data_IF_089089917592
#
_entry.id   IF_089089917592
#
_cell.length_a   1.000
_cell.length_b   1.000
_cell.length_c   1.000
_cell.angle_alpha   90.00
_cell.angle_beta   90.00
_cell.angle_gamma   90.00
#
_symmetry.space_group_name_H-M   'P 1'
#
loop_
_entity.id
_entity.type
_entity.pdbx_description
1 polymer ?
#
# COMPACT_ATOMS: atom_id res chain seq x y z
N UNK A 1 67.48 -17.09 -32.64
CA UNK A 1 67.74 -16.21 -31.85
C UNK A 1 66.37 -15.53 -31.47
N UNK A 2 65.64 -16.04 -30.77
CA UNK A 2 64.50 -14.61 -30.21
C UNK A 2 64.15 -14.46 -28.87
N UNK A 3 64.87 -13.05 -28.30
CA UNK A 3 64.95 -12.50 -27.24
C UNK A 3 63.64 -12.44 -26.64
N UNK A 4 62.84 -13.07 -25.47
CA UNK A 4 61.94 -13.15 -24.55
C UNK A 4 62.57 -11.57 -24.08
N UNK A 5 61.79 -10.65 -23.68
CA UNK A 5 61.57 -9.30 -23.17
C UNK A 5 60.89 -9.81 -21.97
N UNK A 6 61.68 -9.67 -20.59
CA UNK A 6 61.00 -10.10 -18.91
C UNK A 6 60.57 -9.12 -18.72
N UNK A 7 59.33 -9.13 -18.46
CA UNK A 7 58.16 -7.93 -17.75
C UNK A 7 57.94 -8.32 -15.93
N UNK A 8 58.83 -8.64 -15.54
CA UNK A 8 59.22 -8.45 -14.06
C UNK A 8 59.35 -6.89 -13.52
N UNK A 9 57.88 -6.12 -13.08
CA UNK A 9 58.28 -4.76 -12.71
C UNK A 9 57.23 -4.07 -12.82
N UNK A 10 56.00 -4.69 -12.58
CA UNK A 10 54.67 -3.85 -12.46
C UNK A 10 53.93 -3.87 -10.89
N UNK A 11 54.54 -3.88 -9.79
CA UNK A 11 54.21 -3.81 -8.62
C UNK A 11 52.86 -2.60 -8.17
N UNK A 12 51.60 -3.62 -8.60
CA UNK A 12 50.47 -2.72 -8.56
C UNK A 12 50.31 -2.63 -6.60
N UNK A 13 51.11 -1.70 -6.18
CA UNK A 13 50.12 -1.12 -4.56
C UNK A 13 49.01 -0.74 -4.87
N UNK A 14 48.24 -1.98 -4.53
CA UNK A 14 46.89 -2.04 -3.69
C UNK A 14 46.89 -1.29 -2.73
N UNK A 15 46.50 -0.31 -2.69
CA UNK A 15 45.91 0.65 -1.85
C UNK A 15 44.72 0.82 -1.46
N UNK A 16 44.68 -0.24 0.20
CA UNK A 16 43.74 -0.38 0.62
C UNK A 16 43.85 0.57 1.46
N UNK A 17 42.15 1.73 1.36
CA UNK A 17 42.17 2.40 1.76
C UNK A 17 40.89 1.70 2.79
N UNK A 18 41.75 1.63 4.21
CA UNK A 18 40.65 1.46 5.28
C UNK A 18 39.73 2.79 5.21
N UNK A 19 39.01 3.48 4.84
CA UNK A 19 38.31 4.23 5.16
C UNK A 19 37.55 3.52 6.52
N UNK A 20 37.73 3.99 7.35
CA UNK A 20 37.25 3.54 8.71
C UNK A 20 35.73 4.35 8.50
N UNK A 21 34.83 2.47 8.67
CA UNK A 21 33.60 2.99 9.01
C UNK A 21 33.16 3.06 9.92
N UNK A 22 33.24 4.35 10.62
CA UNK A 22 32.35 4.65 11.84
C UNK A 22 30.77 3.79 11.65
N UNK A 23 30.74 2.90 12.14
CA UNK A 23 29.95 1.95 12.28
C UNK A 23 28.79 2.79 13.50
N UNK A 24 27.81 3.60 12.45
CA UNK A 24 27.13 4.48 13.62
C UNK A 24 26.41 3.53 14.16
N UNK A 25 26.25 3.53 15.38
CA UNK A 25 25.33 2.77 16.47
C UNK A 25 23.86 2.11 15.63
N UNK A 26 24.31 0.95 15.54
CA UNK A 26 22.84 0.35 15.02
C UNK A 26 21.15 1.20 14.93
N UNK A 27 20.88 1.85 14.37
CA UNK A 27 19.38 2.60 14.79
C UNK A 27 18.61 1.56 15.29
N UNK A 28 18.08 1.70 16.09
CA UNK A 28 17.22 0.85 16.15
C UNK A 28 15.81 1.05 15.59
N UNK A 29 15.16 -0.01 15.33
CA UNK A 29 13.80 -0.03 14.49
C UNK A 29 12.28 1.18 15.45
N UNK A 30 12.96 1.11 16.78
CA UNK A 30 11.67 1.57 17.16
C UNK A 30 11.98 3.11 17.25
N UNK A 31 13.11 3.95 17.28
CA UNK A 31 13.79 4.71 16.49
C UNK A 31 13.35 5.89 15.62
N UNK A 32 12.04 5.12 14.78
CA UNK A 32 12.52 5.42 13.22
C UNK A 32 10.98 6.56 13.47
N UNK A 33 10.87 7.38 12.82
CA UNK A 33 9.64 8.21 12.53
C UNK A 33 8.21 7.17 12.09
N UNK A 34 8.80 6.24 10.96
CA UNK A 34 8.26 5.60 10.21
C UNK A 34 7.13 4.44 11.35
N UNK A 35 8.09 4.26 12.27
CA UNK A 35 7.71 3.43 13.11
C UNK A 35 6.86 3.68 14.31
N UNK A 36 7.04 4.75 14.66
CA UNK A 36 6.21 5.82 15.49
C UNK A 36 4.88 6.08 14.88
N UNK A 37 5.28 6.62 13.80
CA UNK A 37 3.49 6.85 13.01
C UNK A 37 2.82 5.38 12.60
N UNK A 38 3.11 4.76 12.15
CA UNK A 38 2.55 3.84 11.96
C UNK A 38 2.22 2.64 13.32
N UNK A 39 2.46 2.71 13.97
CA UNK A 39 2.10 2.85 15.26
C UNK A 39 0.90 2.96 16.00
N UNK A 40 0.65 4.49 15.77
CA UNK A 40 -0.61 5.33 15.91
C UNK A 40 -2.16 4.48 14.59
N UNK A 41 -1.95 3.98 14.28
CA UNK A 41 -2.59 3.67 13.32
C UNK A 41 -4.21 2.80 13.85
N UNK A 42 -3.73 2.42 14.97
CA UNK A 42 -5.27 2.03 15.89
C UNK A 42 -5.75 3.08 16.49
N UNK A 43 -5.21 4.16 17.31
CA UNK A 43 -5.76 5.15 17.53
C UNK A 43 -6.72 6.23 16.63
N UNK A 44 -5.88 6.09 15.03
CA UNK A 44 -6.37 7.18 14.27
C UNK A 44 -7.22 6.40 13.51
N UNK A 45 -7.33 5.18 13.32
CA UNK A 45 -8.86 4.76 13.05
C UNK A 45 -9.68 4.97 13.90
N UNK A 46 -9.62 4.80 15.63
CA UNK A 46 -10.85 4.80 16.37
C UNK A 46 -11.85 6.39 16.24
N UNK A 47 -10.42 7.21 16.28
CA UNK A 47 -11.08 9.27 16.38
C UNK A 47 -11.44 8.87 14.19
N UNK A 48 -11.44 8.36 13.44
CA UNK A 48 -11.68 8.50 12.28
C UNK A 48 -13.21 7.93 12.31
N UNK A 49 -13.24 6.85 12.47
CA UNK A 49 -14.40 6.15 12.69
C UNK A 49 -15.67 6.85 13.48
N UNK A 50 -15.30 7.05 14.60
CA UNK A 50 -15.93 8.66 15.59
C UNK A 50 -16.63 9.58 14.69
N UNK A 51 -15.31 10.16 13.94
CA UNK A 51 -15.78 12.06 13.75
C UNK A 51 -16.62 11.52 12.48
N UNK A 52 -16.13 10.34 12.09
CA UNK A 52 -16.74 10.58 10.26
C UNK A 52 -18.17 9.69 9.99
N UNK A 53 -18.74 9.32 10.91
CA UNK A 53 -19.49 9.07 10.52
C UNK A 53 -20.88 9.79 9.55
N UNK A 54 -20.84 10.86 9.97
CA UNK A 54 -21.74 11.27 8.77
C UNK A 54 -21.63 11.86 7.75
N UNK A 55 -19.90 11.71 7.37
CA UNK A 55 -19.38 12.18 5.59
C UNK A 55 -19.80 10.74 5.04
N UNK A 56 -19.48 9.22 6.15
CA UNK A 56 -19.74 7.88 5.48
C UNK A 56 -20.96 7.79 5.40
N UNK A 57 -21.91 8.24 5.94
CA UNK A 57 -23.42 8.25 5.41
C UNK A 57 -23.83 8.80 4.21
N UNK A 58 -23.30 10.57 3.77
CA UNK A 58 -23.47 11.07 2.96
C UNK A 58 -22.94 10.19 1.47
N UNK A 59 -21.77 9.69 1.88
CA UNK A 59 -21.13 8.99 0.50
C UNK A 59 -21.72 8.34 0.41
N UNK A 60 -22.35 7.38 1.38
CA UNK A 60 -23.16 6.25 1.15
C UNK A 60 -24.48 6.03 0.29
N UNK A 61 -25.07 7.23 0.49
CA UNK A 61 -26.49 7.82 -0.05
C UNK A 61 -25.71 8.15 -1.54
N UNK A 62 -25.08 8.85 -1.60
CA UNK A 62 -24.36 9.21 -3.13
C UNK A 62 -24.25 8.36 -3.88
N UNK A 63 -23.60 6.72 -3.00
CA UNK A 63 -22.81 5.82 -4.04
C UNK A 63 -24.44 4.87 -4.42
N UNK A 64 -25.28 4.39 -3.85
CA UNK A 64 -26.36 4.28 -3.84
C UNK A 64 -27.70 4.58 -4.39
N UNK A 65 -27.89 5.99 -5.05
CA UNK A 65 -28.11 6.31 -5.72
C UNK A 65 -28.44 5.90 -6.93
N UNK A 66 -29.66 5.71 -7.63
CA UNK A 66 -29.65 4.54 -9.47
C UNK A 66 -29.15 5.52 -10.34
N UNK A 67 -29.11 7.14 -10.27
CA UNK A 67 -28.30 7.59 -11.33
C UNK A 67 -26.91 7.31 -10.82
N UNK A 68 -26.33 6.63 -9.76
CA UNK A 68 -24.63 6.53 -9.49
C UNK A 68 -24.59 4.89 -10.11
N UNK A 69 -23.79 5.01 -11.43
CA UNK A 69 -23.07 3.81 -12.56
C UNK A 69 -21.92 3.92 -12.23
N UNK A 70 -21.25 4.64 -12.21
CA UNK A 70 -19.47 4.72 -12.29
C UNK A 70 -19.12 5.14 -11.15
N UNK A 71 -17.77 4.80 -10.19
CA UNK A 71 -17.14 5.54 -9.40
C UNK A 71 -15.94 5.94 -10.03
N UNK A 72 -15.61 6.91 -9.95
CA UNK A 72 -14.09 7.44 -10.81
C UNK A 72 -13.31 7.35 -9.03
N UNK A 73 -12.26 7.13 -9.46
CA UNK A 73 -10.77 7.31 -8.34
C UNK A 73 -10.08 7.80 -8.86
N UNK A 74 -9.34 9.04 -8.36
CA UNK A 74 -8.06 10.21 -8.70
C UNK A 74 -6.96 9.73 -7.90
N UNK A 75 -5.68 9.36 -7.77
CA UNK A 75 -4.88 8.94 -6.88
C UNK A 75 -3.18 8.47 -7.43
N UNK A 76 -2.28 8.65 -6.60
CA UNK A 76 -0.88 8.57 -6.74
C UNK A 76 -0.56 7.62 -5.50
N UNK A 77 0.70 6.58 -5.70
CA UNK A 77 1.53 6.14 -4.95
C UNK A 77 0.39 5.09 -3.85
N UNK A 78 0.91 5.66 -2.55
CA UNK A 78 0.19 4.70 -1.71
C UNK A 78 -1.71 5.25 -1.67
N UNK A 79 -1.84 6.31 -2.14
CA UNK A 79 -2.94 6.69 -1.89
C UNK A 79 -4.29 5.83 -3.15
N UNK A 80 -3.16 5.10 -4.21
CA UNK A 80 -4.06 4.89 -5.17
C UNK A 80 -4.24 3.24 -4.92
N UNK A 81 -3.09 2.85 -4.49
CA UNK A 81 -3.21 1.48 -3.91
C UNK A 81 -4.36 1.21 -3.03
N UNK A 82 -4.66 2.32 -1.61
CA UNK A 82 -6.04 2.61 -0.98
C UNK A 82 -7.11 2.28 -2.11
N UNK A 83 -6.93 3.62 -2.58
CA UNK A 83 -8.16 2.81 -3.99
C UNK A 83 -8.02 1.64 -4.54
N UNK A 84 -7.25 1.11 -5.29
CA UNK A 84 -7.31 -0.16 -5.74
C UNK A 84 -8.05 -1.21 -4.43
N UNK A 85 -7.89 -1.15 -3.20
CA UNK A 85 -8.38 -1.93 -2.11
C UNK A 85 -10.44 -1.19 -2.10
N UNK A 86 -10.63 -0.25 -2.44
CA UNK A 86 -11.85 0.57 -2.32
C UNK A 86 -12.69 -0.07 -3.44
N UNK A 87 -11.69 0.15 -4.75
CA UNK A 87 -12.63 -0.25 -5.80
C UNK A 87 -13.24 -2.09 -5.62
N UNK A 88 -12.24 -3.13 -5.06
CA UNK A 88 -12.67 -4.58 -4.71
C UNK A 88 -13.76 -4.45 -4.44
N UNK A 89 -14.15 -3.38 -3.09
CA UNK A 89 -14.46 -3.45 -2.19
C UNK A 89 -16.38 -2.75 -2.63
N UNK A 90 -15.93 -1.68 -3.74
CA UNK A 90 -17.11 -1.36 -4.18
C UNK A 90 -17.67 -2.45 -5.23
N UNK A 91 -17.12 -2.77 -5.89
CA UNK A 91 -17.40 -3.72 -7.16
C UNK A 91 -17.96 -5.40 -6.69
N UNK A 92 -17.46 -5.74 -5.79
CA UNK A 92 -18.03 -7.17 -5.18
C UNK A 92 -18.69 -7.25 -4.22
N UNK A 93 -19.12 -5.94 -3.53
CA UNK A 93 -20.15 -5.64 -2.39
C UNK A 93 -21.44 -5.07 -3.20
N UNK A 94 -21.22 -4.26 -3.70
CA UNK A 94 -22.35 -2.82 -3.98
C UNK A 94 -22.23 -3.25 -5.40
N UNK A 95 -21.75 -3.62 -6.24
CA UNK A 95 -22.11 -4.18 -8.11
C UNK A 95 -21.95 -2.66 -8.80
N UNK A 96 -21.19 -2.11 -8.16
CA UNK A 96 -20.46 -0.28 -8.69
C UNK A 96 -20.04 -0.47 -9.59
N UNK A 97 -19.76 -0.17 -10.95
CA UNK A 97 -17.99 -0.34 -11.25
C UNK A 97 -17.45 0.76 -10.64
N UNK A 98 -16.09 0.75 -10.44
CA UNK A 98 -15.44 1.93 -10.35
C UNK A 98 -14.13 1.53 -11.24
N UNK A 99 -13.92 3.45 -11.75
CA UNK A 99 -12.91 3.03 -12.97
C UNK A 99 -11.55 4.05 -12.07
N UNK A 100 -10.37 3.80 -12.37
CA UNK A 100 -9.27 4.25 -11.75
C UNK A 100 -8.79 5.23 -13.27
N UNK A 101 -8.88 6.71 -12.39
CA UNK A 101 -8.74 7.60 -13.45
C UNK A 101 -7.31 8.03 -13.81
N UNK A 102 -6.49 7.91 -14.94
CA UNK A 102 -5.13 8.33 -14.73
C UNK A 102 -4.92 9.74 -14.42
N UNK A 103 -4.29 10.23 -13.45
CA UNK A 103 -4.28 11.85 -13.36
C UNK A 103 -3.62 12.71 -14.55
N UNK A 104 -2.85 12.67 -15.39
CA UNK A 104 -2.22 12.84 -17.14
C UNK A 104 -3.51 13.35 -17.75
N UNK A 105 -4.95 12.40 -17.65
CA UNK A 105 -5.83 12.63 -18.37
C UNK A 105 -6.54 13.71 -18.28
N UNK A 106 -6.82 14.46 -16.78
CA UNK A 106 -6.73 16.06 -16.41
C UNK A 106 -5.49 16.77 -16.75
N UNK A 107 -4.49 16.60 -16.23
CA UNK A 107 -2.99 17.42 -15.79
C UNK A 107 -2.44 17.57 -17.15
N UNK A 108 -2.21 16.74 -18.26
CA UNK A 108 -1.97 17.07 -19.20
C UNK A 108 -2.44 16.90 -20.81
N UNK A 109 -3.46 16.06 -20.70
CA UNK A 109 -4.20 16.23 -21.86
C UNK A 109 -5.85 17.05 -21.97
N UNK A 110 -6.29 17.05 -20.79
CA UNK A 110 -7.55 18.11 -20.19
C UNK A 110 -8.59 17.85 -21.03
N UNK A 111 -8.58 16.36 -21.03
CA UNK A 111 -9.62 16.22 -22.00
C UNK A 111 -11.25 16.08 -21.27
N UNK A 112 -12.53 16.60 -22.08
CA UNK A 112 -13.72 17.32 -21.70
C UNK A 112 -14.05 15.10 -21.47
N UNK A 113 -14.60 15.57 -19.97
CA UNK A 113 -15.37 13.95 -19.50
C UNK A 113 -16.26 13.94 -18.96
N UNK A 114 -17.39 14.77 -20.32
CA UNK A 114 -18.83 14.84 -20.11
C UNK A 114 -19.63 13.36 -19.57
N UNK A 115 -19.29 12.19 -20.19
CA UNK A 115 -19.41 11.19 -19.35
C UNK A 115 -19.22 10.99 -17.51
N UNK A 116 -19.05 11.91 -17.07
CA UNK A 116 -18.57 11.98 -15.37
C UNK A 116 -19.79 12.84 -14.85
N UNK A 117 -20.47 13.22 -15.66
CA UNK A 117 -21.76 14.19 -14.65
C UNK A 117 -22.35 13.47 -14.39
N UNK A 118 -22.85 14.35 -12.84
CA UNK A 118 -23.23 13.37 -11.94
C UNK A 118 -22.45 12.32 -11.31
N UNK A 119 -21.50 11.58 -11.83
CA UNK A 119 -21.21 10.97 -11.13
C UNK A 119 -19.92 10.88 -10.02
N UNK A 120 -19.67 9.94 -8.71
CA UNK A 120 -18.78 10.29 -7.78
C UNK A 120 -17.39 10.06 -8.89
N UNK A 121 -16.26 11.26 -8.14
CA UNK A 121 -15.29 11.49 -8.59
C UNK A 121 -14.67 11.25 -7.26
N UNK A 122 -13.97 10.62 -6.52
CA UNK A 122 -13.27 10.58 -5.44
C UNK A 122 -11.68 11.03 -5.73
N UNK A 123 -11.41 12.00 -5.36
CA UNK A 123 -9.68 11.81 -5.26
C UNK A 123 -9.29 11.95 -4.31
N UNK A 124 -8.04 10.61 -3.74
CA UNK A 124 -7.42 10.67 -2.84
C UNK A 124 -5.79 11.15 -2.73
N UNK A 125 -6.00 11.65 -1.63
CA UNK A 125 -4.21 12.48 -1.65
C UNK A 125 -4.49 12.73 -0.19
N UNK A 126 -2.81 12.27 0.40
CA UNK A 126 -2.56 12.52 1.75
C UNK A 126 -2.53 14.66 2.22
N UNK A 127 -1.73 15.21 0.79
CA UNK A 127 -1.67 16.10 1.42
C UNK A 127 -2.51 16.87 0.62
N UNK A 128 -3.18 16.74 -0.31
CA UNK A 128 -4.10 17.64 -1.00
C UNK A 128 -3.85 18.67 -1.86
N UNK A 129 -2.19 18.61 -2.44
CA UNK A 129 -1.35 19.13 -2.74
C UNK A 129 -0.96 19.12 -4.55
N UNK A 130 -0.87 17.76 -4.71
CA UNK A 130 -0.80 17.17 -6.02
C UNK A 130 -1.49 18.08 -7.28
N UNK A 131 0.29 18.78 -8.14
CA UNK A 131 -1.15 19.18 -9.07
C UNK A 131 -1.91 18.90 -9.88
N UNK A 132 -1.13 17.75 -10.36
CA UNK A 132 -2.00 17.09 -11.11
C UNK A 132 -3.05 16.41 -10.77
N UNK A 133 -3.39 15.98 -9.63
CA UNK A 133 -4.83 15.62 -8.61
C UNK A 133 -5.55 17.22 -8.61
N UNK A 134 -4.83 17.95 -8.17
CA UNK A 134 -6.12 19.33 -8.16
C UNK A 134 -6.60 19.69 -9.96
N UNK A 135 -5.41 19.25 -11.15
CA UNK A 135 -6.39 19.69 -12.19
C UNK A 135 -7.06 18.62 -12.54
N UNK A 136 -7.00 17.17 -12.47
CA UNK A 136 -7.95 15.78 -12.26
C UNK A 136 -9.36 16.53 -11.98
N UNK A 137 -9.39 16.97 -10.41
CA UNK A 137 -10.01 17.41 -9.81
C UNK A 137 -11.15 18.73 -10.64
N UNK A 138 -10.35 19.30 -11.37
CA UNK A 138 -10.88 20.96 -12.07
C UNK A 138 -12.02 20.13 -13.13
N UNK A 139 -10.83 19.63 -14.09
CA UNK A 139 -11.60 18.78 -14.99
C UNK A 139 -13.01 18.08 -14.79
N UNK A 140 -12.78 17.27 -13.81
CA UNK A 140 -14.03 16.66 -13.63
C UNK A 140 -14.97 17.63 -13.02
N UNK A 141 -15.14 18.24 -12.47
CA UNK A 141 -15.42 18.99 -11.75
C UNK A 141 -16.32 19.84 -12.68
N UNK A 142 -15.66 20.54 -14.03
CA UNK A 142 -16.05 21.22 -15.01
C UNK A 142 -16.76 20.44 -16.00
N UNK A 143 -16.62 19.17 -16.01
CA UNK A 143 -17.37 18.06 -16.23
C UNK A 143 -18.95 17.66 -15.83
N UNK A 144 -19.42 18.38 -14.46
CA UNK A 144 -20.50 17.91 -13.84
C UNK A 144 -20.10 17.06 -13.06
N UNK A 145 -19.38 16.51 -12.84
CA UNK A 145 -18.94 15.29 -11.93
C UNK A 145 -18.87 15.47 -10.55
N UNK A 146 -19.75 14.73 -9.55
CA UNK A 146 -19.36 15.15 -7.96
C UNK A 146 -18.43 14.73 -7.38
N UNK A 147 -17.05 15.56 -7.09
CA UNK A 147 -15.79 15.73 -6.78
C UNK A 147 -16.00 15.58 -4.91
N UNK A 148 -15.03 14.37 -4.43
CA UNK A 148 -15.15 13.73 -3.47
C UNK A 148 -13.89 14.04 -2.86
N UNK A 149 -12.98 14.77 -1.91
CA UNK A 149 -11.79 14.51 -1.28
C UNK A 149 -11.56 13.43 -0.03
N UNK A 150 -11.05 12.70 -0.34
CA UNK A 150 -10.24 11.83 1.21
C UNK A 150 -9.08 12.46 1.13
N UNK A 151 -9.07 12.87 2.08
CA UNK A 151 -7.63 14.12 2.53
C UNK A 151 -7.72 14.49 3.77
N UNK A 152 -5.98 14.24 3.98
CA UNK A 152 -5.83 14.36 4.97
C UNK A 152 -5.32 15.67 6.03
N UNK A 153 -4.98 16.83 5.02
CA UNK A 153 -4.96 18.18 5.65
C UNK A 153 -6.47 18.96 4.89
N UNK A 154 -6.83 18.86 5.75
CA UNK A 154 -8.43 19.73 5.83
C UNK A 154 -8.17 21.36 5.15
N UNK A 155 -7.09 21.41 5.03
CA UNK A 155 -7.18 23.00 4.83
C UNK A 155 -5.85 23.43 3.33
N UNK A 156 -6.05 22.25 2.79
CA UNK A 156 -5.52 21.75 0.96
C UNK A 156 -6.58 22.67 0.15
N UNK A 157 -6.10 22.77 -0.91
CA UNK A 157 -6.44 23.19 -2.03
C UNK A 157 -7.71 22.63 -2.67
N UNK A 158 -7.17 21.18 -2.58
CA UNK A 158 -8.18 19.84 -3.32
C UNK A 158 -9.68 20.30 -2.12
N UNK A 159 -9.55 20.43 -1.22
CA UNK A 159 -10.70 20.75 -0.68
C UNK A 159 -11.66 21.72 -0.91
N UNK A 160 -11.44 22.73 -1.32
CA UNK A 160 -11.74 23.87 -2.18
C UNK A 160 -12.58 23.27 -3.61
N UNK A 161 -12.17 22.51 -3.80
CA UNK A 161 -12.59 21.34 -4.97
C UNK A 161 -13.53 20.66 -5.33
N UNK A 162 -13.37 20.30 -4.03
CA UNK A 162 -14.43 18.95 -3.63
C UNK A 162 -15.85 19.36 -3.18
N UNK A 163 -16.76 18.80 -3.76
CA UNK A 163 -18.15 18.79 -3.24
C UNK A 163 -18.46 18.45 -1.39
N UNK A 164 -18.00 16.90 -1.65
CA UNK A 164 -17.77 15.99 -0.39
C UNK A 164 -16.18 15.90 0.41
N UNK A 165 -15.98 16.40 1.49
CA UNK A 165 -14.91 16.34 2.23
C UNK A 165 -14.72 15.30 3.12
N UNK A 166 -13.82 14.21 3.06
CA UNK A 166 -13.58 12.84 4.19
C UNK A 166 -12.40 12.85 4.35
N UNK A 167 -12.00 13.53 5.58
CA UNK A 167 -11.23 13.71 6.32
C UNK A 167 -10.32 12.38 6.95
N UNK A 168 -8.69 12.24 7.09
CA UNK A 168 -8.18 11.18 6.67
C UNK A 168 -8.47 10.88 8.47
N UNK A 169 -8.07 12.27 9.29
CA UNK A 169 -7.99 12.40 11.08
C UNK A 169 -6.42 11.10 11.03
N UNK A 170 -5.58 11.02 10.18
CA UNK A 170 -4.50 11.02 10.87
C UNK A 170 -3.55 11.71 11.58
N UNK A 171 -4.05 12.77 11.47
CA UNK A 171 -2.49 14.36 11.99
C UNK A 171 -1.19 14.21 11.53
N UNK A 172 -0.12 14.50 11.81
CA UNK A 172 0.82 14.75 10.56
C UNK A 172 1.70 13.51 10.94
N UNK A 173 1.88 13.66 9.25
CA UNK A 173 3.37 11.95 9.12
C UNK A 173 3.93 12.45 8.04
N UNK A 174 5.26 12.65 8.94
CA UNK A 174 6.62 13.52 8.90
C UNK A 174 7.35 12.39 8.07
N UNK A 175 7.34 11.11 8.44
CA UNK A 175 8.39 10.15 7.37
C UNK A 175 7.63 10.52 5.95
N UNK A 176 8.57 9.84 5.26
CA UNK A 176 8.60 10.09 3.76
C UNK A 176 7.62 8.56 3.42
N UNK A 177 7.73 8.08 3.76
CA UNK A 177 6.73 6.58 3.49
C UNK A 177 5.42 6.31 4.25
N UNK A 178 4.25 6.58 3.37
CA UNK A 178 3.19 6.49 3.97
C UNK A 178 3.15 5.73 4.72
N UNK A 179 2.62 5.91 6.08
CA UNK A 179 1.91 4.17 6.79
C UNK A 179 0.43 4.51 7.30
N UNK A 180 0.22 5.15 8.63
CA UNK A 180 -1.14 5.55 9.23
C UNK A 180 -2.19 5.77 8.15
N UNK A 181 -1.68 6.81 7.14
CA UNK A 181 -2.46 7.55 6.55
C UNK A 181 -2.93 6.81 5.29
N UNK A 182 -2.49 5.92 4.87
CA UNK A 182 -2.68 4.56 4.08
C UNK A 182 -3.57 4.11 4.50
N UNK A 183 -3.60 3.46 5.98
CA UNK A 183 -4.33 2.78 6.92
C UNK A 183 -6.01 3.31 7.04
N UNK A 184 -5.51 4.47 7.49
CA UNK A 184 -6.58 5.33 7.34
C UNK A 184 -7.63 5.82 6.56
N UNK A 185 -7.15 5.53 5.11
CA UNK A 185 -7.76 5.84 3.75
C UNK A 185 -8.36 4.13 3.19
N UNK A 186 -7.71 3.03 3.53
CA UNK A 186 -8.65 1.85 3.10
C UNK A 186 -9.35 1.89 4.58
N UNK A 187 -9.21 2.03 5.85
CA UNK A 187 -10.40 2.41 6.95
C UNK A 187 -12.08 3.01 6.54
N UNK A 188 -11.20 4.46 5.96
CA UNK A 188 -12.32 5.15 4.78
C UNK A 188 -13.36 4.18 3.88
N UNK A 189 -12.58 4.04 3.18
CA UNK A 189 -13.42 2.77 2.21
C UNK A 189 -14.31 1.80 3.15
N UNK A 190 -13.84 1.03 3.45
CA UNK A 190 -14.64 0.61 4.74
C UNK A 190 -15.48 0.88 5.38
N UNK A 191 -15.37 2.16 5.82
CA UNK A 191 -17.02 2.61 6.63
C UNK A 191 -17.73 3.34 5.77
N UNK A 192 -17.52 3.56 4.57
CA UNK A 192 -18.17 3.78 3.77
C UNK A 192 -18.89 2.57 3.22
N UNK A 193 -18.29 1.49 2.89
CA UNK A 193 -18.87 0.39 2.71
C UNK A 193 -20.04 -0.13 3.73
N UNK A 194 -19.44 -0.03 4.84
CA UNK A 194 -20.43 -0.43 6.10
C UNK A 194 -21.70 0.13 5.87
N UNK A 195 -21.86 1.66 5.92
CA UNK A 195 -23.13 2.41 5.66
C UNK A 195 -23.61 2.38 4.31
N UNK A 196 -23.37 1.66 2.80
CA UNK A 196 -23.77 0.72 2.07
C UNK A 196 -24.29 -0.66 2.30
N UNK A 197 -24.25 -0.89 2.78
CA UNK A 197 -24.58 -2.57 3.45
C UNK A 197 -25.58 -2.64 4.06
N UNK A 198 -26.88 -3.05 3.68
CA UNK A 198 -27.97 -3.36 4.55
C UNK A 198 -27.95 -4.05 5.57
N UNK A 199 -28.73 -3.96 7.15
CA UNK A 199 -29.08 -4.17 7.91
C UNK A 199 -27.71 -3.84 9.17
N UNK A 200 -26.82 -3.07 8.69
CA UNK A 200 -25.62 -2.52 9.26
C UNK A 200 -24.79 -3.84 9.78
N UNK A 201 -24.72 -5.13 9.10
CA UNK A 201 -24.08 -6.43 9.25
C UNK A 201 -22.41 -6.43 9.42
N UNK A 202 -21.95 -4.94 8.67
CA UNK A 202 -20.29 -4.67 9.02
C UNK A 202 -19.91 -3.53 10.22
N UNK A 203 -21.02 -3.20 10.59
CA UNK A 203 -20.88 -2.32 11.87
C UNK A 203 -20.18 -2.91 12.99
N UNK A 204 -20.12 -4.21 13.29
CA UNK A 204 -19.13 -5.13 14.49
C UNK A 204 -17.51 -4.67 13.99
N UNK A 205 -17.61 -5.48 12.18
CA UNK A 205 -16.87 -5.45 11.72
C UNK A 205 -16.03 -4.45 11.58
N UNK A 206 -15.99 -3.30 11.88
CA UNK A 206 -15.10 -2.20 11.40
C UNK A 206 -15.20 -1.64 13.15
N UNK A 207 -16.40 -1.74 13.95
CA UNK A 207 -16.01 -1.13 14.79
C UNK A 207 -14.68 -1.85 15.91
N UNK A 208 -14.49 -3.25 15.85
CA UNK A 208 -13.23 -4.22 15.99
C UNK A 208 -11.79 -3.48 15.11
N UNK A 209 -12.10 -2.71 14.31
CA UNK A 209 -10.84 -2.38 13.42
C UNK A 209 -9.13 -2.00 14.42
N UNK A 210 -9.61 -0.92 15.30
CA UNK A 210 -9.07 0.01 16.09
C UNK A 210 -8.03 -1.25 17.14
N UNK A 211 -8.36 -1.72 17.30
CA UNK A 211 -7.99 -3.33 18.19
C UNK A 211 -7.72 -4.15 17.51
N UNK A 212 -8.18 -4.49 16.59
CA UNK A 212 -6.98 -5.25 15.75
C UNK A 212 -6.39 -4.84 15.16
N UNK A 213 -6.09 -3.70 14.87
CA UNK A 213 -5.06 -2.74 14.58
C UNK A 213 -3.83 -2.72 15.60
N UNK A 214 -3.99 -2.77 16.52
CA UNK A 214 -3.33 -2.40 17.88
C UNK A 214 -2.38 -3.99 18.16
N UNK A 215 -3.12 -5.42 18.04
CA UNK A 215 -3.25 -7.03 17.90
C UNK A 215 -1.96 -7.00 16.71
N UNK A 216 -2.03 -6.55 15.46
CA UNK A 216 -1.78 -6.78 14.16
C UNK A 216 -0.65 -5.74 14.31
N UNK A 217 0.25 -4.47 15.11
CA UNK A 217 1.05 -3.98 15.49
C UNK A 217 1.83 -4.97 16.46
N UNK A 218 1.80 -5.91 17.41
CA UNK A 218 2.23 -6.34 17.95
C UNK A 218 2.49 -7.88 17.22
N UNK A 219 1.99 -8.23 16.30
CA UNK A 219 2.26 -9.33 15.32
C UNK A 219 3.67 -9.22 14.97
N UNK A 220 4.65 -9.64 15.03
CA UNK A 220 5.89 -9.86 14.88
C UNK A 220 6.29 -10.50 13.14
N UNK A 221 6.97 -10.29 12.29
CA UNK A 221 7.32 -11.11 11.22
C UNK A 221 9.01 -11.17 11.24
N UNK A 222 9.05 -10.85 12.30
CA UNK A 222 10.99 -10.95 12.43
C UNK A 222 11.70 -12.46 11.69
N UNK A 223 11.25 -13.37 12.30
CA UNK A 223 11.01 -15.09 11.19
C UNK A 223 11.44 -14.69 9.51
N UNK A 224 10.91 -13.68 9.17
CA UNK A 224 11.20 -12.76 8.04
C UNK A 224 12.15 -12.65 7.53
N UNK A 225 13.13 -11.45 8.88
CA UNK A 225 13.95 -10.21 8.35
C UNK A 225 15.23 -11.36 7.60
N UNK A 226 15.83 -12.53 8.05
CA UNK A 226 16.75 -13.08 7.50
C UNK A 226 16.45 -13.60 6.19
N UNK A 227 15.79 -14.32 5.67
CA UNK A 227 15.76 -15.02 4.53
C UNK A 227 15.07 -13.68 3.37
N UNK A 228 14.58 -12.21 3.59
CA UNK A 228 14.68 -10.90 3.12
C UNK A 228 15.83 -10.29 3.25
N UNK A 229 16.77 -10.30 4.23
CA UNK A 229 17.71 -9.26 4.57
C UNK A 229 18.38 -9.03 3.05
N UNK A 230 18.91 -10.15 2.38
CA UNK A 230 19.99 -9.83 0.60
C UNK A 230 19.29 -9.54 -0.74
N UNK A 231 17.76 -9.64 -0.42
CA UNK A 231 17.05 -9.82 -1.49
C UNK A 231 17.18 -8.51 -2.41
N UNK A 232 17.71 -8.60 -3.55
CA UNK A 232 17.57 -7.40 -4.69
C UNK A 232 16.38 -7.33 -5.80
N UNK A 233 15.82 -8.55 -5.16
CA UNK A 233 14.58 -8.16 -6.28
C UNK A 233 13.65 -9.48 -5.43
N UNK A 234 12.33 -8.87 -5.49
CA UNK A 234 10.94 -9.98 -4.83
C UNK A 234 9.59 -9.97 -5.18
N UNK A 235 8.72 -10.87 -5.11
CA UNK A 235 7.50 -10.70 -5.85
C UNK A 235 6.36 -10.72 -4.24
N UNK A 236 5.30 -9.59 -4.51
CA UNK A 236 4.17 -9.47 -3.66
C UNK A 236 3.16 -9.98 -4.19
N UNK A 237 2.56 -10.95 -3.28
CA UNK A 237 1.29 -11.94 -3.62
C UNK A 237 0.04 -11.05 -2.97
N UNK A 238 -1.15 -10.88 -3.83
CA UNK A 238 -1.91 -10.74 -3.25
C UNK A 238 -3.22 -10.90 -4.47
N UNK A 239 -4.86 -11.05 -4.13
CA UNK A 239 -5.82 -11.29 -4.94
C UNK A 239 -6.84 -10.35 -4.17
N UNK A 240 -7.94 -10.01 -5.11
CA UNK A 240 -8.92 -9.10 -4.25
C UNK A 240 -8.90 -7.90 -3.57
N UNK A 241 -9.36 -7.90 -2.36
CA UNK A 241 -9.38 -6.77 -1.65
C UNK A 241 -7.49 -7.05 -1.04
N UNK A 242 -6.68 -8.05 -0.92
CA UNK A 242 -5.66 -7.68 -0.53
C UNK A 242 -4.70 -7.74 -2.00
N UNK A 243 -4.78 -6.97 -2.52
CA UNK A 243 -4.21 -7.27 -4.00
C UNK A 243 -3.70 -5.40 -4.10
N UNK A 244 -4.33 -4.13 -3.16
CA UNK A 244 -4.10 -3.30 -3.01
C UNK A 244 -3.30 -3.00 -1.89
N UNK A 245 -3.12 -3.96 -0.97
CA UNK A 245 -1.78 -4.01 0.05
C UNK A 245 -0.82 -5.04 -0.31
N UNK A 246 -1.16 -5.50 -1.53
CA UNK A 246 0.39 -6.08 -1.84
C UNK A 246 1.03 -4.85 -2.90
N UNK A 247 0.73 -4.42 -3.60
CA UNK A 247 1.15 -3.30 -4.21
C UNK A 247 1.28 -1.96 -3.35
N UNK A 248 0.79 -1.68 -2.01
CA UNK A 248 1.80 -0.89 -1.38
C UNK A 248 2.58 -1.55 -0.62
N UNK A 249 2.88 -2.94 0.03
CA UNK A 249 3.89 -3.49 0.26
C UNK A 249 5.20 -3.70 -0.76
N UNK A 250 5.07 -3.25 -2.07
CA UNK A 250 6.22 -3.67 -3.01
C UNK A 250 6.29 -2.36 -3.36
N UNK A 251 5.34 -0.91 -3.04
CA UNK A 251 6.11 0.41 -3.08
C UNK A 251 6.81 0.65 -1.88
N UNK A 252 6.76 -0.21 -0.37
CA UNK A 252 7.23 0.45 0.24
C UNK A 252 8.38 -0.45 0.60
N UNK A 253 8.48 -1.70 -0.25
CA UNK A 253 9.99 -2.34 -0.06
C UNK A 253 10.81 -1.83 -1.09
N UNK A 254 10.36 -0.82 -2.26
CA UNK A 254 11.54 0.17 -3.34
C UNK A 254 11.92 0.94 -2.17
N UNK A 255 10.71 1.68 -1.69
CA UNK A 255 10.76 3.20 -1.02
C UNK A 255 12.26 3.08 0.10
N UNK A 256 11.85 2.20 1.46
CA UNK A 256 12.83 1.87 2.64
C UNK A 256 13.54 1.01 2.70
N UNK A 257 13.49 0.03 1.60
CA UNK A 257 14.24 -1.04 1.81
C UNK A 257 15.46 -1.07 0.84
N UNK A 258 14.98 -0.29 -0.37
CA UNK A 258 16.09 -0.21 -1.88
C UNK A 258 15.74 -2.07 -2.34
N UNK A 259 14.87 -2.39 -2.63
CA UNK A 259 14.51 -3.83 -3.05
C UNK A 259 13.47 -3.46 -4.05
N UNK A 260 13.77 -3.63 -5.61
CA UNK A 260 13.04 -4.14 -6.58
C UNK A 260 11.89 -5.27 -6.24
N UNK A 261 10.87 -4.61 -5.75
CA UNK A 261 9.43 -5.45 -5.39
C UNK A 261 8.18 -4.89 -6.85
N UNK A 262 7.55 -6.15 -7.21
CA UNK A 262 6.67 -6.48 -7.96
C UNK A 262 5.13 -7.18 -6.99
N UNK A 263 4.20 -5.94 -7.19
CA UNK A 263 3.08 -6.71 -6.86
C UNK A 263 2.15 -7.65 -8.11
N UNK A 264 1.80 -8.96 -7.62
CA UNK A 264 0.82 -9.67 -8.72
C UNK A 264 -0.20 -9.73 -8.20
N UNK A 265 -1.40 -9.92 -9.00
CA UNK A 265 -2.37 -10.93 -8.56
C UNK A 265 -1.66 -12.13 -8.61
N UNK A 266 -2.05 -13.55 -7.57
CA UNK A 266 -1.86 -14.70 -7.80
C UNK A 266 -2.52 -15.41 -8.55
N UNK A 267 -3.25 -15.00 -9.57
CA UNK A 267 -3.49 -15.38 -10.57
C UNK A 267 -2.68 -14.89 -12.08
N UNK A 268 -2.36 -13.70 -11.62
CA UNK A 268 -1.26 -12.72 -13.10
C UNK A 268 -0.23 -13.32 -12.88
N UNK A 269 0.50 -13.79 -11.69
CA UNK A 269 1.74 -14.14 -11.63
C UNK A 269 2.11 -15.36 -12.44
N UNK A 270 1.19 -15.89 -12.62
CA UNK A 270 1.40 -17.46 -13.48
C UNK A 270 1.47 -17.20 -15.75
N UNK A 271 1.46 -15.96 -15.73
CA UNK A 271 0.80 -15.57 -16.81
C UNK A 271 2.48 -14.75 -17.36
N UNK A 272 3.78 -15.33 -17.10
CA UNK A 272 4.67 -14.71 -17.36
C UNK A 272 5.58 -14.62 -16.23
N UNK A 273 5.38 -13.58 -15.35
CA UNK A 273 6.29 -13.21 -14.40
C UNK A 273 6.82 -14.52 -12.96
N UNK A 274 5.97 -15.63 -13.37
CA UNK A 274 6.61 -16.69 -12.38
C UNK A 274 7.82 -17.44 -12.85
N UNK A 275 8.29 -16.78 -14.15
CA UNK A 275 9.55 -17.68 -14.74
C UNK A 275 10.72 -16.71 -14.15
N UNK A 276 10.44 -15.78 -13.85
CA UNK A 276 12.14 -15.81 -12.74
C UNK A 276 12.14 -16.15 -11.98
N UNK A 277 11.06 -17.17 -11.15
CA UNK A 277 11.06 -17.25 -9.51
C UNK A 277 12.10 -18.88 -9.62
N UNK A 278 13.36 -18.64 -9.08
CA UNK A 278 14.08 -20.01 -8.70
C UNK A 278 14.08 -19.88 -7.35
N UNK A 279 15.68 -20.86 -7.46
CA UNK A 279 15.80 -21.13 -5.73
C UNK A 279 16.00 -19.94 -5.18
N UNK A 280 16.01 -19.78 -3.82
CA UNK A 280 15.67 -18.77 -2.78
C UNK A 280 15.44 -17.02 -3.11
N UNK A 281 14.44 -17.28 -3.93
CA UNK A 281 13.78 -16.19 -4.96
C UNK A 281 12.19 -16.11 -3.82
N UNK A 282 12.62 -14.53 -3.19
CA UNK A 282 11.79 -14.54 -2.02
C UNK A 282 10.09 -13.72 -2.28
N UNK A 283 9.29 -14.45 -2.11
CA UNK A 283 7.85 -13.83 -2.36
C UNK A 283 7.13 -13.69 -1.07
N UNK A 284 6.67 -12.59 -1.14
CA UNK A 284 5.63 -12.49 0.27
C UNK A 284 4.48 -12.88 -0.13
N UNK A 285 3.08 -13.21 0.34
CA UNK A 285 2.04 -13.25 0.19
C UNK A 285 1.13 -13.18 1.21
N UNK A 286 0.10 -11.80 0.71
CA UNK A 286 -1.28 -11.61 1.52
C UNK A 286 -2.22 -12.46 0.94
N UNK A 287 -2.43 -13.04 1.32
CA UNK A 287 -3.81 -14.27 1.07
C UNK A 287 -4.85 -13.59 1.44
N UNK A 288 -5.60 -13.57 0.77
CA UNK A 288 -7.31 -13.09 0.65
C UNK A 288 -8.00 -14.35 1.67
N UNK A 289 -8.65 -13.95 2.85
CA UNK A 289 -10.09 -14.86 3.02
C UNK A 289 -11.27 -14.57 3.10
N UNK A 290 -11.37 -15.06 1.53
CA UNK A 290 -12.29 -14.75 0.57
C UNK A 290 -12.54 -16.06 -0.39
N UNK A 291 -13.57 -16.18 -0.90
CA UNK A 291 -13.24 -17.03 -2.32
C UNK A 291 -12.40 -16.52 -3.35
N UNK A 292 -11.59 -15.22 -3.32
CA UNK A 292 -10.53 -15.15 -3.78
C UNK A 292 -9.24 -15.49 -3.74
N UNK A 293 -9.34 -16.83 -2.47
CA UNK A 293 -8.27 -17.08 -1.96
C UNK A 293 -8.25 -18.65 -2.92
N UNK A 294 -9.21 -19.31 -3.64
CA UNK A 294 -9.25 -20.35 -4.62
C UNK A 294 -7.85 -20.10 -5.41
N UNK A 295 -7.91 -21.37 -5.80
CA UNK A 295 -6.51 -21.84 -6.44
C UNK A 295 -4.82 -21.16 -5.70
N UNK A 296 -4.88 -20.70 -4.88
CA UNK A 296 -3.53 -20.01 -4.75
C UNK A 296 -2.65 -21.21 -4.04
N UNK A 297 -3.13 -22.10 -3.54
CA UNK A 297 -2.66 -23.44 -3.00
C UNK A 297 -1.81 -24.14 -3.41
N UNK A 298 -2.13 -24.34 -4.99
CA UNK A 298 -1.38 -24.73 -6.24
C UNK A 298 -0.57 -24.13 -6.60
N UNK A 299 -0.69 -22.80 -6.34
CA UNK A 299 0.44 -21.82 -7.13
C UNK A 299 1.80 -21.56 -5.78
N UNK A 300 1.34 -21.60 -5.00
CA UNK A 300 2.33 -21.61 -3.36
C UNK A 300 3.46 -23.02 -3.57
N UNK A 301 2.59 -23.84 -3.70
CA UNK A 301 3.11 -25.48 -3.76
C UNK A 301 4.34 -25.14 -4.64
N UNK A 302 3.96 -25.00 -5.89
CA UNK A 302 4.63 -25.00 -7.28
C UNK A 302 6.06 -24.01 -6.73
N UNK A 303 6.09 -23.05 -6.11
CA UNK A 303 7.07 -22.05 -5.51
C UNK A 303 8.03 -22.55 -4.57
N UNK A 304 7.31 -23.22 -3.45
CA UNK A 304 8.17 -23.92 -3.01
C UNK A 304 8.86 -25.09 -3.79
N UNK A 305 8.23 -25.85 -4.24
CA UNK A 305 8.95 -26.89 -5.07
C UNK A 305 9.90 -26.61 -6.30
N UNK A 306 10.03 -25.44 -6.03
CA UNK A 306 11.34 -24.35 -7.11
C UNK A 306 12.12 -24.14 -6.09
N UNK A 307 11.88 -24.41 -4.64
CA UNK A 307 12.50 -23.75 -3.34
C UNK A 307 12.72 -22.23 -3.35
N UNK A 308 11.42 -21.36 -3.67
CA UNK A 308 11.61 -20.12 -3.31
C UNK A 308 11.05 -20.04 -2.26
N UNK A 309 11.58 -18.96 -1.64
CA UNK A 309 11.16 -18.57 -0.36
C UNK A 309 9.88 -18.03 0.02
N UNK A 310 8.95 -18.49 0.29
CA UNK A 310 7.50 -18.23 0.28
C UNK A 310 7.50 -17.65 2.01
N UNK A 311 7.13 -16.51 2.01
CA UNK A 311 6.63 -16.28 3.47
C UNK A 311 5.20 -15.20 3.50
N UNK A 312 4.11 -15.57 3.53
CA UNK A 312 2.41 -15.76 3.72
C UNK A 312 2.23 -15.30 5.31
N UNK A 313 1.55 -13.94 5.33
CA UNK A 313 0.31 -13.26 6.48
C UNK A 313 -0.75 -14.03 6.75
N UNK A 314 -0.43 -15.11 7.60
CA UNK A 314 -1.48 -16.47 8.03
C UNK A 314 -0.74 -17.55 7.41
N UNK A 315 -1.92 -18.76 7.99
CA UNK A 315 -1.36 -19.84 7.68
C UNK A 315 -1.54 -19.96 5.80
N UNK A 316 -0.48 -20.62 5.39
CA UNK A 316 -0.58 -20.48 3.86
C UNK A 316 -0.13 -22.15 3.36
N UNK A 317 0.91 -23.09 4.49
CA UNK A 317 0.99 -24.05 4.33
C UNK A 317 2.12 -24.50 3.69
N UNK A 318 2.43 -25.75 3.70
CA UNK A 318 3.38 -26.05 2.13
C UNK A 318 4.45 -25.99 2.32
N UNK A 319 5.01 -25.80 3.84
CA UNK A 319 6.27 -25.27 4.48
C UNK A 319 6.72 -23.87 4.12
N UNK A 320 6.23 -22.49 3.66
CA UNK A 320 6.19 -21.69 3.55
C UNK A 320 6.65 -21.25 5.01
N UNK A 321 7.13 -19.84 5.10
CA UNK A 321 7.25 -19.05 6.80
C UNK A 321 5.73 -18.49 6.82
N UNK A 322 4.73 -19.22 7.70
CA UNK A 322 4.11 -18.31 8.45
C UNK A 322 3.91 -17.10 8.96
N UNK A 323 3.47 -15.68 8.60
CA UNK A 323 3.79 -14.79 9.49
C UNK A 323 2.20 -14.92 10.24
N UNK A 324 2.00 -14.37 11.68
CA UNK A 324 1.37 -14.28 12.67
C UNK A 324 0.59 -13.15 12.32
N UNK A 325 -0.89 -13.42 12.50
CA UNK A 325 -1.67 -12.43 11.98
C UNK A 325 -3.04 -12.44 13.04
N UNK A 326 -4.02 -11.68 13.12
CA UNK A 326 -4.82 -11.40 14.36
C UNK A 326 -5.22 -12.53 13.90
N UNK A 327 -6.29 -13.32 14.56
CA UNK A 327 -7.38 -14.17 14.52
C UNK A 327 -8.82 -13.61 14.42
N UNK A 328 -9.32 -14.73 13.28
CA UNK A 328 -10.67 -14.60 13.13
C UNK A 328 -11.05 -12.91 12.33
N UNK A 329 -10.34 -12.60 11.92
CA UNK A 329 -10.64 -11.66 10.89
C UNK A 329 -11.51 -11.45 10.14
N UNK A 330 -12.36 -10.40 9.56
CA UNK A 330 -13.19 -10.51 8.61
C UNK A 330 -12.50 -10.03 7.36
N UNK A 331 -12.83 -11.05 5.90
CA UNK A 331 -12.16 -10.28 4.56
C UNK A 331 -12.34 -8.69 4.36
N UNK A 332 -12.79 -8.20 4.83
CA UNK A 332 -13.17 -6.62 4.51
C UNK A 332 -11.45 -6.02 5.23
N UNK A 333 -11.77 -6.51 6.70
CA UNK A 333 -10.40 -5.54 7.62
C UNK A 333 -9.36 -6.56 7.25
N UNK A 334 -9.83 -7.72 6.54
CA UNK A 334 -7.77 -8.60 6.99
C UNK A 334 -6.84 -7.88 6.55
N UNK A 335 -7.26 -7.01 5.31
CA UNK A 335 -5.83 -6.67 4.53
C UNK A 335 -5.39 -5.25 5.45
N UNK A 336 -6.51 -4.88 5.86
CA UNK A 336 -5.96 -3.02 6.88
C UNK A 336 -5.27 -4.14 8.05
N UNK A 337 -5.34 -4.94 8.34
CA UNK A 337 -4.69 -5.64 9.74
C UNK A 337 -3.46 -5.62 8.71
N UNK A 338 -2.91 -6.57 7.88
CA UNK A 338 -2.13 -7.68 7.44
C UNK A 338 -1.36 -6.58 7.19
N UNK A 339 -1.74 -5.12 6.78
CA UNK A 339 -0.59 -4.14 6.16
C UNK A 339 -0.14 -3.19 7.36
N UNK A 340 -0.36 -3.50 8.49
CA UNK A 340 -0.28 -3.01 9.72
C UNK A 340 0.90 -3.78 10.20
N UNK A 341 0.97 -4.90 10.40
CA UNK A 341 2.02 -5.76 10.83
C UNK A 341 3.08 -5.88 9.88
N UNK A 342 2.75 -5.47 8.32
CA UNK A 342 3.98 -5.46 7.29
C UNK A 342 4.65 -4.35 7.93
N UNK A 343 4.00 -3.31 8.28
CA UNK A 343 4.93 -1.77 8.07
C UNK A 343 5.93 -1.54 9.21
N UNK A 344 5.52 -2.38 10.68
CA UNK A 344 6.83 -2.89 11.51
C UNK A 344 7.41 -3.58 10.78
N UNK A 345 7.52 -4.92 10.17
CA UNK A 345 8.66 -5.73 9.10
C UNK A 345 9.41 -4.67 8.29
N UNK A 346 8.60 -3.95 7.28
CA UNK A 346 9.51 -3.13 6.80
C UNK A 346 10.58 -1.97 7.35
N UNK A 347 9.84 -1.38 8.17
CA UNK A 347 10.97 -0.70 8.77
C UNK A 347 11.96 -1.35 9.82
N UNK A 348 12.00 -2.52 9.85
CA UNK A 348 13.28 -3.21 10.78
C UNK A 348 13.86 -3.86 9.51
N UNK A 349 13.28 -4.70 8.63
CA UNK A 349 14.26 -5.07 7.50
C UNK A 349 15.00 -3.62 6.63
N UNK A 350 14.67 -2.97 6.68
CA UNK A 350 14.94 -1.44 6.29
C UNK A 350 15.97 -1.03 7.16
N UNK A 351 16.20 -0.98 8.71
CA UNK A 351 16.96 -0.88 9.19
C UNK A 351 18.82 -1.81 9.19
N UNK A 352 17.93 -2.95 9.12
CA UNK A 352 18.97 -3.91 9.41
C UNK A 352 19.40 -4.37 7.77
N UNK A 353 19.26 -3.56 6.76
CA UNK A 353 19.69 -3.35 5.44
C UNK A 353 20.60 -1.79 5.44
N UNK A 354 20.60 -1.31 6.11
CA UNK A 354 21.18 0.03 6.18
C UNK A 354 20.61 1.05 5.73
N UNK A 355 19.37 1.58 5.47
CA UNK A 355 18.85 2.35 5.08
C UNK A 355 18.01 2.83 6.21
N UNK A 356 18.12 4.14 5.84
CA UNK A 356 16.62 5.03 6.32
C UNK A 356 15.17 5.31 6.07
N UNK A 357 14.53 4.33 7.07
CA UNK A 357 13.06 4.58 6.05
C UNK A 357 12.71 5.97 6.53
N UNK A 358 12.49 6.64 6.93
CA UNK A 358 12.34 8.23 6.92
C UNK A 358 12.62 8.63 6.42
N UNK A 359 13.77 8.72 5.78
CA UNK A 359 14.37 9.65 4.62
C UNK A 359 15.09 9.11 3.52
N UNK A 360 13.94 7.92 2.35
CA UNK A 360 14.54 7.33 1.52
C UNK A 360 15.21 7.96 0.44
N UNK A 361 16.35 7.36 -0.41
CA UNK A 361 17.43 8.44 -1.34
C UNK A 361 16.44 8.93 -2.72
N UNK A 362 16.55 10.06 -3.04
CA UNK A 362 15.54 10.60 -4.19
C UNK A 362 14.30 11.43 -4.18
N UNK A 363 13.64 10.10 -2.64
CA UNK A 363 12.12 10.86 -2.56
C UNK A 363 12.11 12.06 -1.57
N UNK A 364 10.48 13.02 -1.69
CA UNK A 364 10.31 13.56 -1.21
C UNK A 364 8.56 13.56 -0.44
N UNK A 365 8.50 14.36 0.58
CA UNK A 365 7.07 14.07 1.35
C UNK A 365 5.84 14.35 0.34
N UNK A 366 6.24 15.65 -0.36
CA UNK A 366 5.23 16.25 -1.51
C UNK A 366 5.76 15.97 -2.35
N UNK A 367 5.30 15.07 -3.48
CA UNK A 367 6.27 15.12 -4.93
C UNK A 367 5.45 16.14 -5.99
N UNK A 368 5.82 16.85 -6.16
CA UNK A 368 5.19 18.00 -7.07
C UNK A 368 5.34 17.08 -9.01
N UNK A 369 3.91 16.77 -9.32
CA UNK A 369 4.36 16.39 -10.81
C UNK A 369 3.47 16.83 -11.18
N UNK A 370 3.36 17.53 -12.74
CA UNK A 370 2.51 17.91 -13.53
C UNK A 370 1.51 16.92 -14.53
#
# INVERSE_FOLDING_TARGET
MCHARDISGLQIEVNWYYTGIIMKPARQPSSTLMFAEASEAGQVVARQLSENAVFAKELAKLILRPATHTIFTCARGSSDHAAAYGKFLFETRLRKTVSSHPPSMGSVYRVPMKHMAEQPFIVVSQSGKSPDLLASAEVAREAGAIVIAIVNDESAPLVRLADIVMPLRAGPERSVAATKSFIATLSAFAQILSECVDGKALDPVISALPDQLYQAWTASWDQALAPFLRARSLFVLGRGPSFGIALEAALKFKETCGIHAEAFSTAEVAHGPMAVVDRNFPILVFPPLDEARAGMDALLRLFIEKEAIVAGAGPVGHGAIELPIVAGLHPVTAPISMIQSFYRFANALAIERGFDPDMPPLLKKVTETI
#
